data_IF_780507983095
#
_entry.id   IF_780507983095
#
_cell.length_a   1.000
_cell.length_b   1.000
_cell.length_c   1.000
_cell.angle_alpha   90.00
_cell.angle_beta   90.00
_cell.angle_gamma   90.00
#
_symmetry.space_group_name_H-M   'P 1'
#
loop_
_entity.id
_entity.type
_entity.pdbx_description
1 polymer ?
#
# COMPACT_ATOMS: atom_id res chain seq x y z
N UNK A 1 -5.06 34.23 83.38
CA UNK A 1 -5.49 35.35 83.30
C UNK A 1 -5.61 35.38 81.87
N UNK A 2 -7.35 34.84 81.30
CA UNK A 2 -7.80 35.67 80.77
C UNK A 2 -7.58 34.94 79.49
N UNK A 3 -7.70 33.65 78.54
CA UNK A 3 -8.54 32.67 77.30
C UNK A 3 -9.11 34.15 76.99
N UNK A 4 -9.02 34.38 75.60
CA UNK A 4 -9.76 34.44 74.11
C UNK A 4 -9.59 33.40 73.36
N UNK A 5 -10.40 32.56 72.96
CA UNK A 5 -10.74 32.12 71.63
C UNK A 5 -11.12 33.05 70.14
N UNK A 6 -10.24 32.48 69.64
CA UNK A 6 -10.50 32.58 68.01
C UNK A 6 -11.47 31.16 67.32
N UNK A 7 -12.60 31.59 66.88
CA UNK A 7 -12.75 30.77 65.95
C UNK A 7 -12.77 31.31 64.43
N UNK A 8 -11.49 30.07 63.83
CA UNK A 8 -11.75 29.88 62.05
C UNK A 8 -12.74 28.90 61.84
N UNK A 9 -13.79 29.57 61.20
CA UNK A 9 -14.31 28.96 59.93
C UNK A 9 -13.78 28.50 58.91
N UNK A 10 -13.14 27.74 58.54
CA UNK A 10 -12.82 26.77 57.02
C UNK A 10 -14.14 26.90 56.15
N UNK A 11 -14.28 27.55 54.95
CA UNK A 11 -15.08 27.49 53.78
C UNK A 11 -13.98 26.27 53.18
N UNK A 12 -14.71 25.04 53.07
CA UNK A 12 -14.06 23.78 51.95
C UNK A 12 -14.77 24.49 50.66
N UNK A 13 -13.87 24.71 49.38
CA UNK A 13 -14.49 25.06 48.17
C UNK A 13 -14.35 23.48 47.89
N UNK A 14 -15.38 23.50 47.10
CA UNK A 14 -15.53 22.13 46.72
C UNK A 14 -15.40 22.32 45.55
N UNK A 15 -14.29 22.13 44.59
CA UNK A 15 -13.96 22.10 42.96
C UNK A 15 -14.15 21.39 42.42
N UNK A 16 -14.90 21.09 41.19
CA UNK A 16 -15.86 19.96 40.40
C UNK A 16 -14.70 20.26 39.66
N UNK A 17 -13.63 19.31 39.45
CA UNK A 17 -12.85 19.35 38.21
C UNK A 17 -14.07 18.76 37.22
N UNK A 18 -14.44 19.36 36.02
CA UNK A 18 -14.96 18.76 35.06
C UNK A 18 -14.13 18.52 34.18
N UNK A 19 -13.90 17.24 33.38
CA UNK A 19 -13.71 16.38 33.08
C UNK A 19 -13.83 16.80 31.40
N UNK A 20 -13.42 17.26 30.91
CA UNK A 20 -14.12 17.48 29.65
C UNK A 20 -13.61 16.27 28.87
N UNK A 21 -14.33 15.23 28.81
CA UNK A 21 -13.90 14.35 27.16
C UNK A 21 -14.10 15.23 25.55
N UNK A 22 -12.90 14.76 25.54
CA UNK A 22 -12.53 15.38 23.98
C UNK A 22 -13.06 14.44 23.22
N UNK A 23 -14.21 14.15 22.66
CA UNK A 23 -14.84 13.08 21.62
C UNK A 23 -13.64 13.62 20.61
N UNK A 24 -12.96 12.52 20.18
CA UNK A 24 -12.15 12.61 19.09
C UNK A 24 -13.19 12.35 17.68
N UNK A 25 -13.62 13.39 17.20
CA UNK A 25 -14.08 13.56 15.78
C UNK A 25 -13.48 12.91 15.36
N UNK A 26 -13.58 11.79 14.65
CA UNK A 26 -13.12 10.54 13.17
C UNK A 26 -13.99 11.89 12.28
N UNK A 27 -12.97 12.80 11.42
CA UNK A 27 -13.74 13.76 9.88
C UNK A 27 -13.81 12.57 9.14
N UNK A 28 -14.94 12.20 8.79
CA UNK A 28 -15.27 12.20 7.54
C UNK A 28 -14.96 12.92 6.59
N UNK A 29 -13.82 12.13 6.09
CA UNK A 29 -12.87 12.91 4.92
C UNK A 29 -14.36 13.53 3.70
N UNK A 30 -14.28 14.86 3.74
CA UNK A 30 -15.24 15.49 3.06
C UNK A 30 -14.88 15.25 1.35
N UNK A 31 -15.70 14.96 0.39
CA UNK A 31 -15.37 14.14 -0.63
C UNK A 31 -15.62 15.02 -1.67
N UNK A 32 -15.43 16.31 -1.75
CA UNK A 32 -15.00 17.99 -1.86
C UNK A 32 -13.70 18.13 -1.96
N UNK A 33 -13.45 18.28 -0.83
CA UNK A 33 -11.94 18.20 -0.46
C UNK A 33 -10.87 17.50 -1.63
N UNK A 34 -10.77 18.16 -2.66
CA UNK A 34 -9.56 17.92 -3.63
C UNK A 34 -7.97 17.99 -3.03
N UNK A 35 -7.95 18.45 -1.98
CA UNK A 35 -6.91 19.29 -1.13
C UNK A 35 -5.72 17.68 -0.97
N UNK A 36 -4.56 17.68 -0.96
CA UNK A 36 -3.83 16.39 -1.01
C UNK A 36 -3.07 16.85 0.69
N UNK A 37 -3.53 15.47 0.94
CA UNK A 37 -3.22 15.49 3.08
C UNK A 37 -1.93 14.57 3.01
N UNK A 38 -0.64 14.94 3.50
CA UNK A 38 0.56 14.81 3.66
C UNK A 38 0.24 13.29 4.73
N UNK A 39 1.07 11.99 4.31
CA UNK A 39 0.97 10.97 4.95
C UNK A 39 2.42 10.71 5.54
N UNK A 40 3.44 11.91 5.22
CA UNK A 40 4.84 11.68 6.10
C UNK A 40 4.36 13.06 6.70
N UNK A 41 5.41 12.76 7.91
CA UNK A 41 5.57 13.20 8.73
C UNK A 41 7.23 13.16 9.59
N UNK A 42 7.44 13.72 10.36
CA UNK A 42 8.84 13.49 10.95
C UNK A 42 9.04 12.13 12.12
N UNK A 43 7.45 12.32 12.62
CA UNK A 43 7.56 11.04 13.94
C UNK A 43 6.94 9.69 13.05
N UNK A 44 6.39 9.67 12.08
CA UNK A 44 5.75 8.50 11.69
C UNK A 44 4.48 8.66 11.99
N UNK A 45 3.49 9.28 13.04
CA UNK A 45 2.36 9.49 13.73
C UNK A 45 1.23 8.57 13.22
N UNK A 46 1.11 8.55 11.83
CA UNK A 46 0.11 7.80 10.83
C UNK A 46 0.58 6.45 10.77
N UNK A 47 1.65 5.93 10.92
CA UNK A 47 2.33 4.78 10.70
C UNK A 47 2.34 3.55 12.05
N UNK A 48 2.80 2.55 11.62
CA UNK A 48 3.20 1.40 12.47
C UNK A 48 4.33 0.78 11.81
N UNK A 49 4.98 0.17 12.18
CA UNK A 49 5.66 -0.43 11.59
C UNK A 49 5.40 -1.92 12.33
N UNK A 50 5.86 -2.99 11.38
CA UNK A 50 5.57 -4.30 11.50
C UNK A 50 7.03 -4.72 10.89
N UNK A 51 8.02 -5.70 11.09
CA UNK A 51 9.38 -5.86 11.05
C UNK A 51 9.38 -7.53 11.19
N UNK A 52 9.42 -8.25 10.11
CA UNK A 52 9.47 -9.56 9.88
C UNK A 52 10.59 -10.31 10.12
N UNK A 53 11.00 -11.44 9.06
CA UNK A 53 11.86 -12.32 9.45
C UNK A 53 13.55 -11.73 9.31
N UNK A 54 14.52 -11.51 10.80
CA UNK A 54 15.83 -10.92 10.09
C UNK A 54 16.70 -12.15 9.45
N UNK A 55 17.36 -11.42 8.23
CA UNK A 55 18.15 -12.91 7.78
C UNK A 55 19.45 -13.22 9.11
N UNK A 56 19.90 -14.24 8.98
CA UNK A 56 20.77 -15.15 9.94
C UNK A 56 22.04 -13.98 10.03
N UNK A 57 22.74 -13.32 8.62
CA UNK A 57 23.62 -12.42 8.79
C UNK A 57 23.54 -10.95 9.69
N UNK A 58 22.34 -10.77 9.74
CA UNK A 58 21.34 -9.47 10.65
C UNK A 58 22.07 -9.54 12.15
N UNK A 59 22.70 -8.53 12.59
CA UNK A 59 23.44 -8.31 14.20
C UNK A 59 22.30 -7.85 15.15
N UNK A 60 21.45 -8.60 15.19
CA UNK A 60 20.08 -8.34 15.95
C UNK A 60 20.06 -9.75 17.02
N UNK A 61 19.85 -9.72 18.45
CA UNK A 61 19.48 -10.73 19.53
C UNK A 61 18.16 -11.59 18.87
N UNK A 62 18.47 -11.94 18.20
CA UNK A 62 16.81 -12.97 18.03
C UNK A 62 17.17 -14.28 17.40
N UNK A 63 16.29 -15.22 17.96
CA UNK A 63 16.45 -16.41 18.15
C UNK A 63 15.76 -17.36 16.80
N UNK A 64 14.54 -16.34 16.19
CA UNK A 64 13.95 -16.77 14.92
C UNK A 64 14.75 -16.42 13.73
N UNK A 65 15.39 -15.81 13.37
CA UNK A 65 16.46 -15.73 11.95
C UNK A 65 16.35 -16.80 11.03
N UNK A 66 15.96 -16.34 9.90
CA UNK A 66 16.49 -17.08 8.48
C UNK A 66 16.98 -16.64 7.67
N UNK A 67 17.47 -17.61 6.83
CA UNK A 67 18.15 -17.41 5.24
C UNK A 67 17.65 -16.98 4.33
N UNK A 68 15.88 -17.06 4.29
CA UNK A 68 15.89 -16.28 3.02
C UNK A 68 14.99 -14.82 3.87
N UNK A 69 14.83 -14.63 5.10
CA UNK A 69 14.37 -13.43 5.35
C UNK A 69 12.89 -13.45 5.79
N UNK A 70 12.21 -14.70 5.28
CA UNK A 70 10.76 -15.47 5.11
C UNK A 70 10.72 -16.48 6.26
N UNK A 71 11.27 -17.74 5.92
CA UNK A 71 11.24 -18.54 6.69
C UNK A 71 11.76 -18.43 8.78
N UNK A 72 11.05 -17.95 9.83
CA UNK A 72 11.90 -17.98 10.69
C UNK A 72 10.23 -17.23 11.68
N UNK A 73 10.65 -16.39 12.72
CA UNK A 73 9.70 -15.61 13.88
C UNK A 73 10.20 -14.47 13.08
N UNK A 74 9.35 -13.42 13.15
CA UNK A 74 8.89 -12.10 12.91
C UNK A 74 9.64 -11.48 14.27
N UNK A 75 10.10 -10.87 13.65
CA UNK A 75 10.58 -9.67 15.17
C UNK A 75 9.11 -8.83 15.80
N UNK A 76 7.89 -9.01 14.34
CA UNK A 76 6.61 -8.13 15.21
C UNK A 76 6.31 -6.81 14.85
N UNK A 77 5.00 -6.55 15.71
CA UNK A 77 4.24 -4.89 15.32
C UNK A 77 5.35 -4.43 16.65
N UNK A 78 5.82 -3.29 16.33
CA UNK A 78 6.10 -1.86 16.54
C UNK A 78 8.09 -2.16 16.98
N UNK A 79 8.10 -2.99 16.06
CA UNK A 79 10.23 -3.62 16.21
C UNK A 79 10.72 -2.99 15.54
N UNK A 80 11.54 -1.32 15.43
CA UNK A 80 11.86 -0.58 14.29
C UNK A 80 13.76 -0.68 15.15
N UNK A 81 13.62 -1.02 15.71
CA UNK A 81 15.18 -1.39 16.58
C UNK A 81 16.57 -0.86 15.58
N UNK A 82 16.62 -2.05 13.96
CA UNK A 82 17.23 -1.86 13.73
C UNK A 82 17.17 -0.22 12.52
N UNK A 83 16.28 0.83 12.84
CA UNK A 83 15.76 1.77 12.27
C UNK A 83 15.42 1.36 10.54
N UNK A 84 14.75 0.47 10.14
CA UNK A 84 14.73 -0.11 9.04
C UNK A 84 13.43 1.29 8.55
N UNK A 85 12.75 1.84 9.29
CA UNK A 85 12.10 2.89 8.44
C UNK A 85 12.46 4.06 9.78
N UNK A 86 13.38 5.69 8.99
CA UNK A 86 13.60 6.83 9.81
C UNK A 86 13.48 7.59 8.53
N UNK A 87 12.52 8.36 9.16
CA UNK A 87 12.92 10.10 8.57
C UNK A 87 13.80 10.66 8.98
N UNK A 88 13.97 11.50 7.68
CA UNK A 88 15.39 12.46 7.88
C UNK A 88 15.00 13.58 7.25
N UNK A 89 15.21 14.60 7.71
CA UNK A 89 15.01 16.12 6.76
C UNK A 89 16.13 16.26 6.24
N UNK A 90 14.95 16.57 4.35
CA UNK A 90 15.96 17.22 3.32
C UNK A 90 15.68 18.40 3.41
N UNK A 91 16.27 19.19 2.74
CA UNK A 91 15.56 20.89 2.44
C UNK A 91 14.67 21.31 3.44
N UNK A 92 14.13 20.81 4.46
CA UNK A 92 12.91 21.20 5.30
C UNK A 92 12.16 20.40 5.17
N UNK A 93 12.07 19.62 4.28
CA UNK A 93 10.98 18.02 4.10
C UNK A 93 11.52 16.86 4.59
N UNK A 94 10.58 16.52 5.23
CA UNK A 94 10.54 14.54 6.18
C UNK A 94 10.95 13.55 4.46
N UNK A 95 11.91 12.96 4.62
CA UNK A 95 12.16 11.96 3.76
C UNK A 95 12.27 10.76 4.19
N UNK A 96 11.44 9.91 4.23
CA UNK A 96 12.02 8.61 4.55
C UNK A 96 12.73 7.73 3.85
N UNK A 97 13.92 7.20 4.93
CA UNK A 97 14.66 6.42 4.31
C UNK A 97 14.16 4.60 5.04
N UNK A 98 14.34 3.79 3.74
CA UNK A 98 13.72 2.42 3.84
C UNK A 98 15.31 1.76 4.44
N UNK A 99 15.22 1.27 4.96
CA UNK A 99 17.32 0.67 4.71
C UNK A 99 17.63 -0.62 4.10
N UNK A 100 16.50 -1.16 3.94
CA UNK A 100 15.91 -2.24 3.15
C UNK A 100 16.87 -3.92 3.97
N UNK A 101 17.40 -3.48 5.35
CA UNK A 101 18.18 -4.24 6.06
C UNK A 101 16.95 -6.07 6.19
N UNK A 102 16.11 -5.46 7.00
CA UNK A 102 14.95 -6.76 7.08
C UNK A 102 14.02 -6.43 6.65
N UNK A 103 13.17 -7.51 5.97
CA UNK A 103 12.22 -7.51 5.41
C UNK A 103 10.32 -6.83 6.27
N UNK A 104 10.23 -5.87 6.08
CA UNK A 104 9.26 -5.14 6.56
C UNK A 104 8.12 -4.05 6.21
N UNK A 105 7.30 -3.85 7.11
CA UNK A 105 6.04 -2.98 6.25
C UNK A 105 6.22 -2.11 7.42
N UNK A 106 5.81 -0.61 6.61
CA UNK A 106 5.37 0.45 6.91
C UNK A 106 4.06 0.88 7.08
N UNK A 107 3.24 0.42 7.82
CA UNK A 107 1.81 0.53 7.86
C UNK A 107 0.86 1.28 7.94
N UNK A 108 0.00 2.31 7.52
CA UNK A 108 -1.17 3.46 7.43
C UNK A 108 -1.69 2.38 9.04
N UNK A 109 -2.13 3.61 10.02
CA UNK A 109 -2.87 2.82 11.20
C UNK A 109 -4.50 3.41 10.61
N UNK A 110 -4.77 4.42 9.68
CA UNK A 110 -6.40 4.22 9.02
C UNK A 110 -6.38 3.41 7.80
N UNK A 111 -7.84 2.93 7.66
CA UNK A 111 -7.96 2.49 6.32
C UNK A 111 -8.31 3.31 5.52
N UNK A 112 -7.94 3.42 4.33
CA UNK A 112 -8.20 4.14 3.09
C UNK A 112 -9.52 4.04 1.93
N UNK A 113 -10.09 4.45 1.31
CA UNK A 113 -11.24 3.94 0.63
C UNK A 113 -11.10 5.09 -0.40
N UNK A 114 -11.86 5.23 -1.98
CA UNK A 114 -11.58 6.06 -3.06
C UNK A 114 -10.82 7.12 -2.83
N UNK A 115 -9.58 6.71 -3.37
CA UNK A 115 -8.24 7.86 -2.86
C UNK A 115 -7.28 7.95 -4.00
N UNK A 116 -6.80 8.78 -4.40
CA UNK A 116 -5.43 9.08 -4.86
C UNK A 116 -4.46 9.44 -4.44
N UNK A 117 -3.54 8.05 -4.44
CA UNK A 117 -2.62 8.39 -3.41
C UNK A 117 -1.20 8.77 -4.45
N UNK A 118 -0.51 9.58 -3.91
CA UNK A 118 0.95 9.64 -4.36
C UNK A 118 2.32 9.13 -3.63
N UNK A 119 3.53 9.09 -4.40
CA UNK A 119 4.62 9.28 -4.02
C UNK A 119 5.41 9.50 -4.69
N UNK A 120 6.76 9.72 -4.36
CA UNK A 120 8.39 9.42 -4.76
C UNK A 120 9.48 8.76 -4.47
N UNK A 121 9.58 8.05 -4.74
CA UNK A 121 11.00 6.95 -4.72
C UNK A 121 12.14 7.38 -4.98
N UNK A 122 13.37 6.94 -4.50
CA UNK A 122 14.76 6.91 -5.29
C UNK A 122 15.71 5.89 -4.42
N UNK A 123 16.33 4.99 -5.78
CA UNK A 123 17.14 3.98 -4.97
C UNK A 123 18.55 4.41 -4.40
N UNK A 124 19.24 3.70 -3.32
CA UNK A 124 20.36 3.94 -2.87
C UNK A 124 21.51 2.61 -3.44
N UNK A 125 22.64 3.07 -3.11
CA UNK A 125 23.43 1.91 -3.66
C UNK A 125 23.54 0.56 -2.92
N UNK A 126 22.99 0.69 -1.45
CA UNK A 126 23.10 -0.74 -0.08
C UNK A 126 22.15 -1.57 -1.17
N UNK A 127 22.51 -2.86 -0.63
CA UNK A 127 21.82 -4.35 -1.21
C UNK A 127 21.78 -5.19 0.74
N UNK A 128 21.05 -6.05 0.55
CA UNK A 128 21.04 -6.60 1.95
C UNK A 128 20.72 -8.34 1.62
N UNK A 129 21.84 -8.73 2.48
CA UNK A 129 21.12 -10.45 1.96
C UNK A 129 19.18 -10.36 3.11
N UNK A 130 18.47 -11.64 1.80
CA UNK A 130 19.08 -12.57 0.62
C UNK A 130 19.51 -12.40 -0.35
N UNK A 131 19.11 -10.88 -0.88
CA UNK A 131 19.31 -10.03 -2.32
C UNK A 131 20.17 -9.20 -2.67
N UNK A 132 21.54 -9.42 -2.56
CA UNK A 132 22.66 -9.48 -2.48
C UNK A 132 22.84 -9.03 -4.34
N UNK A 133 22.71 -9.91 -4.64
CA UNK A 133 22.14 -10.15 -6.31
C UNK A 133 21.43 -9.79 -6.88
N UNK A 134 19.84 -9.85 -6.63
CA UNK A 134 19.00 -9.82 -6.96
C UNK A 134 18.82 -8.40 -7.57
N UNK A 135 17.66 -7.47 -8.20
CA UNK A 135 17.27 -6.83 -8.61
C UNK A 135 16.74 -5.59 -7.24
N UNK A 136 17.23 -4.86 -6.76
CA UNK A 136 16.48 -3.69 -6.02
C UNK A 136 14.71 -3.40 -6.11
N UNK A 137 13.99 -4.12 -4.61
CA UNK A 137 12.83 -4.59 -4.60
C UNK A 137 12.33 -3.72 -3.30
N UNK A 138 10.83 -3.43 -3.59
CA UNK A 138 10.36 -2.74 -2.96
C UNK A 138 8.85 -2.88 -3.38
N UNK A 139 8.19 -2.00 -2.69
CA UNK A 139 6.21 -1.97 -3.18
C UNK A 139 5.84 -0.99 -2.15
N UNK A 140 4.34 -0.49 -3.04
CA UNK A 140 3.25 -0.05 -2.42
C UNK A 140 2.39 -1.51 -2.52
N UNK A 141 1.91 -1.61 -1.32
CA UNK A 141 0.76 -2.29 -0.93
C UNK A 141 -0.52 -1.56 -0.35
N UNK A 142 -1.90 -2.10 -1.20
CA UNK A 142 -2.65 -1.02 -1.19
C UNK A 142 -4.16 -2.02 -1.00
N UNK A 143 -5.03 -1.97 -0.05
CA UNK A 143 -6.12 -2.21 0.56
C UNK A 143 -5.73 -3.64 1.19
N UNK A 144 -5.00 -3.22 2.16
CA UNK A 144 -3.99 -4.00 3.11
C UNK A 144 -5.07 -5.06 4.20
N UNK A 145 -4.97 -6.05 4.57
CA UNK A 145 -6.52 -6.95 5.30
C UNK A 145 -6.11 -7.84 5.85
N UNK A 146 -6.90 -7.93 7.29
CA UNK A 146 -6.58 -8.99 7.97
C UNK A 146 -5.11 -8.81 8.76
N UNK A 147 -4.30 -9.52 9.44
CA UNK A 147 -3.42 -9.52 10.24
C UNK A 147 -2.16 -9.40 9.77
N UNK A 148 -1.10 -8.37 10.32
CA UNK A 148 0.45 -8.15 9.73
C UNK A 148 0.90 -9.65 9.75
N UNK A 149 2.15 -10.04 8.91
CA UNK A 149 2.76 -11.63 9.18
C UNK A 149 1.94 -12.25 8.15
N UNK A 150 0.68 -12.00 7.82
CA UNK A 150 -0.14 -13.22 6.93
C UNK A 150 0.40 -13.73 5.77
N UNK A 151 1.33 -12.67 5.17
CA UNK A 151 2.51 -13.27 3.93
C UNK A 151 3.44 -13.18 3.93
N UNK A 152 4.83 -14.61 3.77
CA UNK A 152 5.82 -13.95 4.04
C UNK A 152 6.40 -13.63 5.27
N UNK A 153 5.36 -13.87 7.00
CA UNK A 153 5.40 -13.31 7.70
C UNK A 153 5.46 -11.99 7.93
N UNK A 154 5.63 -11.37 7.14
CA UNK A 154 5.71 -10.01 7.14
C UNK A 154 4.76 -8.29 6.55
N UNK A 155 4.13 -9.11 5.41
CA UNK A 155 2.67 -8.48 4.82
C UNK A 155 1.58 -8.68 5.03
N UNK A 156 0.59 -8.02 4.74
CA UNK A 156 -0.78 -8.24 4.96
C UNK A 156 -1.05 -8.89 3.75
N UNK A 157 -2.21 -9.37 3.52
CA UNK A 157 -2.97 -9.52 2.16
C UNK A 157 -3.75 -7.99 1.69
N UNK A 158 -2.86 -8.16 0.35
CA UNK A 158 -2.88 -6.60 -0.55
C UNK A 158 -2.94 -7.09 -1.93
N UNK A 159 -2.98 -5.52 -2.69
CA UNK A 159 -2.69 -5.95 -3.76
C UNK A 159 -1.70 -5.02 -3.91
N UNK A 160 -0.59 -4.93 -4.73
CA UNK A 160 0.80 -4.71 -4.80
C UNK A 160 1.07 -3.65 -5.93
N UNK A 161 1.00 -2.27 -5.88
CA UNK A 161 2.01 -1.43 -7.54
C UNK A 161 3.56 -1.53 -6.61
N UNK A 162 4.12 -2.84 -7.36
CA UNK A 162 5.36 -3.01 -7.66
C UNK A 162 6.30 -1.85 -7.93
N UNK A 163 7.29 -1.88 -7.01
CA UNK A 163 8.71 -0.96 -7.07
C UNK A 163 10.26 -1.62 -6.81
N UNK A 164 9.98 -2.13 -8.45
CA UNK A 164 11.41 -2.99 -8.76
C UNK A 164 12.20 -2.68 -9.36
N UNK A 165 13.68 -2.70 -9.76
CA UNK A 165 14.18 -2.37 -10.88
C UNK A 165 13.80 -2.85 -11.88
N UNK A 166 13.47 -2.25 -13.65
CA UNK A 166 12.58 -2.63 -14.63
C UNK A 166 11.24 -3.09 -14.26
N UNK A 167 10.74 -2.88 -13.52
CA UNK A 167 9.61 -3.73 -12.70
C UNK A 167 8.64 -2.98 -12.65
N UNK A 168 8.68 -1.43 -12.30
CA UNK A 168 8.16 -0.84 -11.53
C UNK A 168 6.16 -0.28 -12.24
N UNK A 169 5.28 -0.53 -10.97
CA UNK A 169 3.52 -0.28 -11.18
C UNK A 169 3.61 -1.85 -11.53
N UNK A 170 3.68 -2.77 -11.86
CA UNK A 170 3.91 -4.16 -12.24
C UNK A 170 3.04 -4.78 -11.43
N UNK A 171 1.33 -5.46 -11.31
CA UNK A 171 0.34 -6.21 -10.28
C UNK A 171 1.22 -7.42 -9.61
N UNK A 172 1.38 -7.34 -8.71
CA UNK A 172 1.76 -8.47 -7.86
C UNK A 172 0.46 -8.65 -6.60
N UNK A 173 -0.21 -9.78 -6.49
CA UNK A 173 -1.03 -10.44 -5.71
C UNK A 173 -0.64 -10.57 -4.39
N UNK A 174 -0.52 -10.48 -3.50
CA UNK A 174 -0.57 -10.83 -1.97
C UNK A 174 -1.53 -11.54 -1.05
N UNK A 175 -0.78 -13.16 -0.93
CA UNK A 175 -1.75 -13.59 -0.09
C UNK A 175 -3.17 -14.29 -0.70
N UNK A 176 -4.43 -13.56 -0.02
CA UNK A 176 -5.73 -14.11 -0.57
C UNK A 176 -6.20 -13.35 -1.26
N UNK A 177 -5.97 -12.33 -1.86
CA UNK A 177 -6.39 -11.17 -2.77
C UNK A 177 -6.52 -12.17 -4.14
N UNK A 178 -6.97 -11.14 -5.13
CA UNK A 178 -7.91 -11.28 -6.30
C UNK A 178 -8.26 -10.52 -7.12
N UNK A 179 -7.90 -10.19 -8.53
CA UNK A 179 -8.62 -8.83 -9.29
C UNK A 179 -8.34 -9.45 -10.70
N UNK A 180 -8.94 -8.57 -11.56
CA UNK A 180 -8.88 -9.57 -13.07
C UNK A 180 -8.30 -8.39 -13.82
N UNK A 181 -7.11 -8.41 -14.93
CA UNK A 181 -6.77 -7.69 -15.45
C UNK A 181 -6.54 -8.10 -16.54
N UNK A 182 -6.66 -6.76 -17.57
CA UNK A 182 -7.09 -6.64 -19.09
C UNK A 182 -5.20 -7.22 -19.55
N UNK A 183 -5.40 -8.45 -20.48
CA UNK A 183 -3.90 -8.75 -20.43
C UNK A 183 -3.81 -9.16 -21.98
N UNK A 184 -2.80 -9.27 -22.92
CA UNK A 184 -2.47 -9.93 -23.86
C UNK A 184 -2.95 -11.33 -24.17
N UNK A 185 -3.95 -11.32 -25.30
CA UNK A 185 -4.14 -12.75 -24.97
C UNK A 185 -3.85 -14.13 -25.65
N UNK A 186 -2.44 -14.00 -26.50
CA UNK A 186 -1.26 -14.58 -26.82
C UNK A 186 -0.97 -15.04 -26.12
N UNK A 187 -0.37 -14.80 -24.95
CA UNK A 187 0.59 -15.33 -23.80
C UNK A 187 -0.21 -16.91 -22.91
N UNK A 188 -0.28 -17.92 -24.18
CA UNK A 188 -1.03 -19.15 -23.48
C UNK A 188 0.62 -19.01 -22.03
N UNK A 189 -0.21 -19.06 -20.75
CA UNK A 189 0.51 -19.21 -19.50
C UNK A 189 0.92 -20.65 -19.51
N UNK A 190 2.38 -20.96 -20.06
CA UNK A 190 2.91 -22.50 -20.22
C UNK A 190 3.39 -22.46 -18.48
N UNK A 191 2.67 -22.97 -17.49
CA UNK A 191 3.51 -23.37 -16.23
C UNK A 191 4.83 -23.59 -15.74
N UNK A 192 5.61 -23.86 -17.30
CA UNK A 192 6.69 -24.05 -16.98
C UNK A 192 7.92 -23.50 -17.31
N UNK A 193 7.56 -22.17 -18.42
CA UNK A 193 8.37 -21.05 -19.06
C UNK A 193 8.22 -20.03 -17.93
N UNK A 194 7.52 -19.60 -17.30
CA UNK A 194 7.57 -18.70 -15.86
C UNK A 194 7.10 -17.44 -16.60
N UNK A 195 6.47 -17.95 -17.90
CA UNK A 195 5.89 -16.22 -18.34
C UNK A 195 4.83 -16.06 -18.22
N UNK A 196 5.21 -14.39 -17.77
CA UNK A 196 4.36 -13.86 -17.00
C UNK A 196 3.39 -12.38 -18.02
N UNK A 197 1.91 -12.91 -18.06
CA UNK A 197 1.27 -11.29 -18.88
C UNK A 197 2.09 -10.45 -18.39
N UNK A 198 1.40 -9.60 -19.72
CA UNK A 198 1.37 -8.59 -19.79
C UNK A 198 0.32 -7.44 -19.58
N UNK A 199 0.33 -6.14 -18.99
CA UNK A 199 -0.70 -5.34 -19.35
C UNK A 199 -1.03 -4.58 -20.73
N UNK A 200 -2.10 -5.29 -21.19
CA UNK A 200 -2.97 -4.33 -21.99
C UNK A 200 -4.39 -3.80 -21.92
N UNK A 201 -4.38 -2.36 -22.06
CA UNK A 201 -5.82 -1.78 -21.66
C UNK A 201 -6.50 -2.58 -22.89
N UNK A 202 -6.43 -2.96 -24.10
CA UNK A 202 -7.08 -3.49 -25.05
C UNK A 202 -7.33 -4.98 -24.88
N UNK A 203 -6.97 -5.92 -24.26
CA UNK A 203 -6.22 -7.19 -24.00
C UNK A 203 -7.61 -8.06 -23.32
N UNK A 204 -7.36 -8.93 -23.23
CA UNK A 204 -8.66 -9.82 -22.97
C UNK A 204 -8.57 -9.90 -21.27
N UNK A 205 -9.62 -9.71 -20.66
CA UNK A 205 -10.12 -9.57 -18.98
C UNK A 205 -9.80 -10.79 -18.24
N UNK A 206 -8.59 -10.72 -17.53
CA UNK A 206 -8.52 -11.96 -16.92
C UNK A 206 -8.69 -12.25 -15.38
N UNK A 207 -8.97 -12.97 -14.82
CA UNK A 207 -8.75 -12.97 -13.35
C UNK A 207 -7.25 -14.15 -12.94
N UNK A 208 -6.61 -13.19 -12.00
CA UNK A 208 -5.68 -13.30 -11.15
C UNK A 208 -5.43 -13.52 -9.75
N UNK A 209 -5.87 -14.85 -9.21
CA UNK A 209 -5.78 -15.37 -8.08
C UNK A 209 -5.38 -16.73 -7.57
N UNK A 210 -5.55 -16.68 -6.20
CA UNK A 210 -4.18 -18.35 -5.71
C UNK A 210 -4.59 -19.49 -6.90
N UNK A 211 -3.23 -19.85 -7.02
CA UNK A 211 -3.69 -21.06 -7.99
C UNK A 211 -3.64 -20.70 -9.25
N UNK A 212 -4.44 -19.31 -9.85
CA UNK A 212 -4.67 -18.95 -11.25
C UNK A 212 -3.22 -18.04 -11.35
N UNK A 213 -1.76 -17.81 -10.80
CA UNK A 213 -1.14 -16.63 -11.23
C UNK A 213 -1.40 -15.69 -10.62
N UNK A 214 -0.57 -14.78 -10.09
CA UNK A 214 -0.31 -13.51 -9.14
C UNK A 214 0.34 -12.38 -9.69
N UNK A 215 1.04 -12.29 -10.60
CA UNK A 215 1.29 -11.25 -11.32
C UNK A 215 1.15 -11.06 -12.87
N UNK A 216 0.84 -9.66 -13.09
CA UNK A 216 1.04 -9.05 -14.37
C UNK A 216 2.06 -7.80 -14.22
N UNK A 217 3.07 -8.05 -15.46
CA UNK A 217 4.10 -7.08 -15.72
C UNK A 217 3.67 -5.75 -16.30
N UNK A 218 3.71 -4.60 -16.24
CA UNK A 218 3.78 -3.36 -16.72
C UNK A 218 4.79 -3.82 -18.61
N UNK A 219 4.20 -3.24 -19.59
CA UNK A 219 3.98 -3.72 -21.09
C UNK A 219 6.06 -3.31 -20.81
N UNK A 220 6.39 -2.28 -20.21
CA UNK A 220 7.39 -1.36 -20.59
C UNK A 220 7.80 -0.82 -18.90
N UNK A 221 9.27 -0.38 -19.02
CA UNK A 221 9.29 0.02 -17.97
C UNK A 221 9.65 1.58 -18.44
N UNK A 222 8.84 2.54 -17.31
CA UNK A 222 8.87 4.12 -17.18
C UNK A 222 9.53 4.24 -16.11
N UNK A 223 10.81 3.36 -15.32
CA UNK A 223 11.95 3.94 -14.62
C UNK A 223 12.71 4.36 -15.09
N UNK A 224 13.43 5.77 -14.30
CA UNK A 224 14.15 6.80 -14.89
C UNK A 224 15.40 6.10 -14.19
N UNK A 225 16.64 6.48 -14.57
CA UNK A 225 17.62 5.94 -14.51
C UNK A 225 18.27 6.04 -12.63
N UNK A 226 18.56 4.84 -12.87
CA UNK A 226 19.26 4.76 -10.85
C UNK A 226 19.45 6.09 -10.13
N UNK A 227 19.48 6.40 -8.83
CA UNK A 227 19.37 7.57 -8.20
C UNK A 227 18.78 8.70 -8.54
N UNK A 228 17.97 8.64 -9.52
CA UNK A 228 16.73 9.74 -9.85
C UNK A 228 15.42 9.30 -9.53
N UNK A 229 14.96 10.45 -8.92
CA UNK A 229 13.22 10.57 -8.24
C UNK A 229 12.02 9.99 -9.43
N UNK A 230 11.64 9.00 -9.17
CA UNK A 230 10.11 8.11 -9.81
C UNK A 230 8.99 8.81 -8.96
N UNK A 231 8.26 9.13 -9.40
CA UNK A 231 6.55 8.96 -9.23
C UNK A 231 5.87 7.59 -9.79
N UNK A 232 5.00 7.67 -8.18
CA UNK A 232 4.29 6.62 -8.02
C UNK A 232 3.02 6.55 -7.76
N UNK A 233 1.78 6.77 -8.28
CA UNK A 233 0.93 7.11 -8.48
C UNK A 233 -0.47 5.68 -8.06
N UNK A 234 -1.17 5.59 -6.94
CA UNK A 234 -1.95 4.47 -7.02
C UNK A 234 -3.67 5.48 -6.82
N UNK A 235 -4.73 5.01 -8.01
CA UNK A 235 -5.93 5.45 -7.84
C UNK A 235 -6.77 4.78 -7.46
N UNK A 236 -7.37 4.30 -6.28
CA UNK A 236 -8.24 3.31 -6.82
C UNK A 236 -9.68 4.29 -5.46
N UNK A 237 -11.37 3.28 -7.09
CA UNK A 237 -12.42 3.14 -6.38
C UNK A 237 -13.11 2.27 -6.68
N UNK A 238 -13.47 2.01 -5.08
CA UNK A 238 -14.43 0.47 -5.20
C UNK A 238 -13.84 -0.43 -5.69
N UNK A 239 -14.26 -1.30 -6.34
CA UNK A 239 -13.32 -2.44 -6.20
C UNK A 239 -12.40 -2.44 -7.69
N UNK A 240 -12.00 -1.35 -8.09
CA UNK A 240 -10.84 -0.88 -9.17
C UNK A 240 -9.79 0.12 -8.53
N UNK A 241 -8.76 -0.57 -9.20
CA UNK A 241 -7.63 0.15 -9.29
C UNK A 241 -6.24 0.95 -10.69
N UNK A 242 -5.63 1.89 -10.63
CA UNK A 242 -4.61 2.30 -11.53
C UNK A 242 -3.47 2.03 -10.63
N UNK A 243 -2.58 1.55 -11.65
CA UNK A 243 -0.80 1.79 -11.42
C UNK A 243 -0.68 3.25 -12.29
N UNK A 244 0.16 4.01 -12.06
CA UNK A 244 0.86 5.15 -12.57
C UNK A 244 2.38 5.20 -12.14
N UNK A 245 3.28 5.14 -13.44
CA UNK A 245 5.01 5.25 -12.98
C UNK A 245 5.04 6.35 -13.74
N UNK A 246 5.65 7.56 -13.48
CA UNK A 246 5.73 8.37 -14.31
C UNK A 246 5.08 9.63 -15.02
N UNK A 247 3.92 9.03 -14.33
CA UNK A 247 2.62 10.09 -15.25
C UNK A 247 2.00 9.24 -16.54
N UNK A 248 2.53 7.57 -16.48
CA UNK A 248 2.34 6.82 -17.46
C UNK A 248 1.69 5.99 -16.75
N UNK A 249 0.14 5.20 -17.37
CA UNK A 249 -0.59 4.31 -17.03
C UNK A 249 -0.25 3.24 -17.33
N UNK A 250 0.23 1.99 -16.07
CA UNK A 250 0.95 0.83 -16.63
C UNK A 250 0.24 -0.02 -16.15
N UNK A 251 -0.77 -0.07 -15.31
CA UNK A 251 -1.70 -1.18 -14.74
C UNK A 251 -3.04 -0.35 -14.37
N UNK A 252 -3.85 -1.58 -15.21
CA UNK A 252 -5.47 -1.29 -14.41
C UNK A 252 -6.22 -2.59 -13.79
N UNK A 253 -6.34 -2.51 -12.62
CA UNK A 253 -7.34 -3.88 -11.94
C UNK A 253 -8.52 -3.73 -11.52
N UNK A 254 -9.57 -4.77 -11.89
CA UNK A 254 -11.02 -4.43 -12.06
C UNK A 254 -11.69 -5.17 -11.09
N UNK A 255 -12.69 -5.51 -10.55
CA UNK A 255 -13.23 -6.97 -9.64
C UNK A 255 -12.53 -6.75 -8.54
N UNK A 256 -11.62 -5.67 -8.12
CA UNK A 256 -10.37 -6.30 -6.75
C UNK A 256 -11.55 -6.87 -5.51
N UNK A 257 -11.02 -8.50 -5.07
CA UNK A 257 -11.88 -9.12 -4.18
C UNK A 257 -10.78 -9.66 -3.18
N UNK A 258 -11.39 -10.66 -2.07
CA UNK A 258 -10.34 -11.67 -1.12
C UNK A 258 -11.37 -12.53 -0.95
N UNK A 259 -10.29 -13.52 -0.92
CA UNK A 259 -10.97 -14.78 -0.23
C UNK A 259 -11.18 -15.25 1.33
N UNK A 260 -12.59 -15.39 1.53
CA UNK A 260 -12.40 -15.33 3.04
C UNK A 260 -13.87 -16.78 2.82
N UNK A 261 -12.57 -17.88 3.85
CA UNK A 261 -13.94 -19.12 3.33
C UNK A 261 -13.82 -19.74 1.99
N UNK A 262 -15.25 -20.08 1.59
CA UNK A 262 -14.87 -20.91 0.42
C UNK A 262 -15.55 -19.66 -0.53
N UNK A 263 -15.91 -18.40 -0.38
CA UNK A 263 -15.94 -17.58 -1.19
C UNK A 263 -15.25 -16.09 -1.54
N UNK A 264 -15.95 -14.90 -1.76
CA UNK A 264 -15.03 -13.99 -2.11
C UNK A 264 -15.87 -13.16 -2.20
N UNK A 265 -14.99 -11.69 -1.63
CA UNK A 265 -16.03 -10.33 -1.45
C UNK A 265 -15.23 -9.25 -2.20
N UNK A 266 -15.74 -8.18 -2.92
CA UNK A 266 -15.82 -6.88 -2.91
C UNK A 266 -14.40 -6.23 -1.95
N UNK A 267 -13.04 -5.92 -2.69
CA UNK A 267 -12.07 -5.61 -1.61
C UNK A 267 -11.92 -4.14 -1.96
N UNK A 268 -12.77 -3.36 -1.32
CA UNK A 268 -12.65 -1.78 -1.78
C UNK A 268 -12.11 -0.87 -1.07
N UNK A 269 -11.71 -1.41 0.58
CA UNK A 269 -10.95 -0.46 1.53
C UNK A 269 -9.80 -1.29 1.92
N UNK A 270 -8.89 -0.83 2.68
CA UNK A 270 -8.03 -0.91 3.46
C UNK A 270 -6.73 -0.46 3.51
N UNK A 271 -5.77 -0.85 5.03
CA UNK A 271 -4.58 0.10 4.90
C UNK A 271 -3.68 -0.08 3.79
N UNK A 272 -2.48 1.07 3.35
CA UNK A 272 -1.28 1.16 2.90
C UNK A 272 0.31 0.49 3.88
N UNK A 273 0.82 -0.48 2.92
CA UNK A 273 1.66 -1.08 3.66
C UNK A 273 3.15 -0.37 2.00
N UNK A 274 4.04 0.26 2.77
CA UNK A 274 5.45 0.59 1.73
C UNK A 274 6.42 -0.68 2.63
N UNK A 275 6.79 -1.40 1.40
CA UNK A 275 7.88 -2.17 1.78
C UNK A 275 9.18 -2.00 1.99
N UNK A 276 9.66 -2.93 3.03
CA UNK A 276 11.71 -3.01 3.25
C UNK A 276 11.83 -4.24 2.70
N UNK A 277 12.00 -4.66 1.38
CA UNK A 277 12.92 -5.60 0.98
C UNK A 277 14.48 -5.63 0.19
N UNK A 278 15.28 -5.58 0.67
CA UNK A 278 16.66 -6.01 0.53
C UNK A 278 17.33 -5.19 -0.13
N UNK A 279 16.65 -4.25 -0.07
CA UNK A 279 17.37 -2.79 -0.75
C UNK A 279 17.09 -1.28 -0.01
N UNK A 280 17.96 -0.81 -0.03
CA UNK A 280 17.96 0.73 0.78
C UNK A 280 17.44 1.60 -0.26
N UNK A 281 16.33 2.56 0.15
CA UNK A 281 15.79 3.46 -0.98
C UNK A 281 15.00 4.98 -0.08
N UNK A 282 14.57 5.85 -0.80
CA UNK A 282 14.50 6.49 -0.16
C UNK A 282 12.68 7.17 -0.35
N UNK A 283 12.05 7.94 0.27
CA UNK A 283 10.37 7.85 -0.28
C UNK A 283 10.33 8.99 -0.13
N UNK A 284 9.62 10.01 -0.98
CA UNK A 284 9.23 11.48 -0.27
C UNK A 284 7.72 11.98 -1.17
N UNK A 285 7.44 12.84 -0.65
CA UNK A 285 5.97 13.44 -1.33
C UNK A 285 4.74 12.44 -0.76
N UNK A 286 4.84 11.52 0.23
CA UNK A 286 3.63 10.63 0.50
C UNK A 286 2.64 11.05 0.65
N UNK A 287 1.42 11.57 -0.21
CA UNK A 287 0.35 12.07 0.30
C UNK A 287 -0.37 11.20 -0.65
N UNK A 288 -2.09 11.52 0.25
CA UNK A 288 -3.42 10.89 -0.14
C UNK A 288 -4.00 12.03 -0.66
N UNK A 289 -5.52 11.61 -1.29
CA UNK A 289 -6.30 13.08 -1.37
C UNK A 289 -7.70 11.67 -1.67
N UNK A 290 -8.97 12.09 -1.34
CA UNK A 290 -10.12 11.57 -2.35
C UNK A 290 -10.26 11.72 -3.59
N UNK A 291 -10.93 10.52 -4.02
CA UNK A 291 -11.09 10.28 -5.44
C UNK A 291 -12.36 9.86 -5.44
N UNK A 292 -13.50 10.62 -6.28
CA UNK A 292 -15.11 9.97 -6.70
C UNK A 292 -14.96 9.22 -7.94
N UNK A 293 -14.09 10.19 -9.16
CA UNK A 293 -13.99 9.55 -10.46
C UNK A 293 -12.70 9.38 -10.83
N UNK A 294 -12.55 8.61 -11.66
CA UNK A 294 -10.90 7.87 -12.13
C UNK A 294 -11.22 9.50 -13.70
N UNK A 295 -10.85 10.15 -13.52
CA UNK A 295 -10.15 11.00 -15.02
C UNK A 295 -10.54 10.12 -16.14
N UNK A 296 -11.24 10.52 -17.13
CA UNK A 296 -11.61 9.75 -18.49
C UNK A 296 -10.42 9.03 -18.95
N UNK A 297 -8.96 10.23 -19.33
CA UNK A 297 -7.93 9.67 -19.93
C UNK A 297 -7.61 8.46 -19.09
N UNK A 298 -7.40 8.37 -17.99
CA UNK A 298 -7.14 7.52 -16.92
C UNK A 298 -7.58 6.28 -16.88
N UNK A 299 -8.71 6.33 -16.41
CA UNK A 299 -9.98 5.51 -16.82
C UNK A 299 -9.82 4.26 -18.34
N UNK A 300 -9.57 5.50 -19.58
CA UNK A 300 -9.72 4.27 -20.79
C UNK A 300 -8.08 4.02 -20.89
N UNK A 301 -7.01 4.77 -21.00
CA UNK A 301 -5.58 3.88 -20.47
C UNK A 301 -5.64 2.98 -19.41
N UNK A 302 -6.06 2.25 -18.27
CA UNK A 302 -6.20 1.10 -17.65
C UNK A 302 -7.43 0.22 -18.03
N UNK A 303 -7.87 0.49 -19.38
CA UNK A 303 -9.03 -0.46 -20.02
C UNK A 303 -9.90 -0.75 -19.43
N UNK A 304 -10.49 0.48 -18.46
CA UNK A 304 -11.57 0.91 -17.88
C UNK A 304 -12.65 1.11 -18.81
N UNK A 305 -13.45 -0.24 -19.56
CA UNK A 305 -14.36 0.21 -20.26
C UNK A 305 -15.63 1.05 -19.25
N UNK A 306 -16.61 2.18 -20.18
CA UNK A 306 -17.20 2.80 -19.63
C UNK A 306 -18.76 1.68 -19.98
N UNK A 307 -19.33 1.08 -18.99
CA UNK A 307 -20.56 0.14 -19.03
C UNK A 307 -21.34 1.22 -19.62
N UNK A 308 -21.43 1.72 -20.90
CA UNK A 308 -22.19 2.07 -21.64
C UNK A 308 -23.62 1.54 -21.65
N UNK A 309 -25.13 1.93 -21.01
CA UNK A 309 -26.44 1.48 -20.95
C UNK A 309 -26.45 1.10 -22.72
N UNK A 310 -26.05 0.25 -23.46
CA UNK A 310 -26.25 -0.26 -24.42
C UNK A 310 -27.12 -1.13 -24.52
N UNK A 311 -28.23 -0.63 -24.11
CA UNK A 311 -29.65 -1.43 -24.57
C UNK A 311 -29.87 -0.88 -25.83
N UNK A 312 -29.30 -2.21 -26.57
CA UNK A 312 -29.73 -2.23 -27.87
C UNK A 312 -31.23 -3.00 -28.04
N UNK A 313 -31.96 -1.73 -28.47
CA UNK A 313 -33.63 -1.94 -28.60
C UNK A 313 -33.50 -2.96 -30.01
N UNK A 314 -33.84 -4.08 -29.52
CA UNK A 314 -34.27 -5.04 -30.37
C UNK A 314 -35.68 -4.24 -31.83
N UNK A 315 -35.15 -4.05 -32.23
CA UNK A 315 -35.78 -4.05 -33.74
C UNK A 315 -36.70 -5.31 -33.85
N UNK A 316 -38.19 -5.43 -33.53
CA UNK A 316 -39.10 -6.56 -34.16
C UNK A 316 -38.94 -6.52 -35.89
N UNK A 317 -38.30 -8.01 -35.74
CA UNK A 317 -38.58 -8.12 -37.47
C UNK A 317 -40.01 -8.71 -37.89
N UNK A 318 -40.55 -7.62 -38.59
CA UNK A 318 -41.57 -7.85 -38.88
C UNK A 318 -41.21 -9.08 -39.94
N UNK A 319 -42.12 -9.99 -39.70
CA UNK A 319 -42.21 -11.54 -40.89
C UNK A 319 -43.38 -10.45 -41.68
N UNK A 320 -43.43 -10.75 -43.23
CA UNK A 320 -43.80 -10.67 -44.24
C UNK A 320 -43.19 -11.55 -45.10
#
# INVERSE_FOLDING_TARGET
MLLRHYLLKSRVLLGILGFAMASAQTSKADPDNDEWRPLLDQDLSQWEVFTGVPHTTIDVDWDGKGDDGITGKPLGLGRNERGIFTVIMAEGRPMLRVSGEIYAALTTKEECENYHLKLEFRWSEKKWPPRLTEKRDSGVLYHCVGKHGAFWNVFMHSLECQIQEDDCGSFYRVGSTLAKVPVDAALKLDPKQKLRPKFNPDGELREFAPGKGGTVLSPVSHEKPHGEWNAIEVMAIGDQAVHIVNGTVVMGLQQIRQEIGDGTIPLKRGRIQIQSEGAELFYRQIAIRPLTKFPEAIARAAGMRHQSNDKRIGHPIQDK
#
